data_IF_059339587777
#
_entry.id   IF_059339587777
#
_cell.length_a   1.000
_cell.length_b   1.000
_cell.length_c   1.000
_cell.angle_alpha   90.00
_cell.angle_beta   90.00
_cell.angle_gamma   90.00
#
_symmetry.space_group_name_H-M   'P 1'
#
loop_
_entity.id
_entity.type
_entity.pdbx_description
1 polymer ?
#
# COMPACT_ATOMS: atom_id res chain seq x y z
N UNK A 1 31.46 -2.37 18.60
CA UNK A 1 30.55 -2.19 17.39
C UNK A 1 28.88 -2.60 17.89
N UNK A 2 28.59 -1.14 18.43
CA UNK A 2 27.01 -1.67 18.16
C UNK A 2 26.14 -0.98 16.52
N UNK A 3 26.22 -1.92 15.81
CA UNK A 3 25.42 -1.36 14.65
C UNK A 3 23.65 -1.16 15.01
N UNK A 4 23.50 -0.35 15.99
CA UNK A 4 22.09 0.55 16.03
C UNK A 4 21.65 1.03 14.71
N UNK A 5 20.34 0.07 14.14
CA UNK A 5 19.58 0.70 13.82
C UNK A 5 19.51 1.13 12.39
N UNK A 6 19.15 0.23 10.93
CA UNK A 6 18.73 0.62 9.83
C UNK A 6 16.99 1.45 10.27
N UNK A 7 17.49 2.52 10.01
CA UNK A 7 16.19 3.61 10.32
C UNK A 7 15.71 3.36 8.77
N UNK A 8 14.21 3.02 9.13
CA UNK A 8 13.40 3.01 8.13
C UNK A 8 13.51 4.27 7.30
N UNK A 9 14.08 4.76 6.63
CA UNK A 9 15.02 6.42 6.26
C UNK A 9 13.46 6.57 5.50
N UNK A 10 12.57 6.92 5.83
CA UNK A 10 11.43 7.29 4.97
C UNK A 10 11.12 8.57 6.03
N UNK A 11 12.00 9.75 5.62
CA UNK A 11 12.23 10.92 6.61
C UNK A 11 10.96 11.53 6.54
N UNK A 12 10.05 11.76 7.67
CA UNK A 12 9.30 12.94 8.36
C UNK A 12 9.77 14.42 7.45
N UNK A 13 8.07 14.60 6.75
CA UNK A 13 8.38 16.06 6.37
C UNK A 13 7.99 15.92 4.60
N UNK A 14 6.66 15.30 4.41
CA UNK A 14 6.09 16.50 3.56
C UNK A 14 4.88 16.42 3.91
N UNK A 15 4.07 17.16 4.54
CA UNK A 15 2.51 16.77 4.73
C UNK A 15 2.51 18.33 3.39
N UNK A 16 1.84 17.25 2.39
CA UNK A 16 1.70 17.63 0.82
C UNK A 16 0.33 18.43 0.41
N UNK A 17 -0.51 18.38 1.71
CA UNK A 17 -1.95 19.27 1.17
C UNK A 17 -2.48 17.93 1.38
N UNK A 18 -2.00 16.67 0.86
CA UNK A 18 -2.99 15.40 0.75
C UNK A 18 -3.59 14.85 1.92
N UNK A 19 -4.86 15.34 3.04
CA UNK A 19 -5.12 14.82 3.72
C UNK A 19 -5.71 13.61 3.25
N UNK A 20 -5.65 12.61 3.74
CA UNK A 20 -6.31 11.36 4.10
C UNK A 20 -7.92 11.86 4.95
N UNK A 21 -8.58 12.46 3.91
CA UNK A 21 -10.12 13.02 4.85
C UNK A 21 -10.84 11.33 5.67
N UNK A 22 -11.38 11.79 6.33
CA UNK A 22 -11.69 10.48 7.72
C UNK A 22 -12.25 9.49 7.24
N UNK A 23 -12.21 8.93 5.53
CA UNK A 23 -12.75 7.83 5.20
C UNK A 23 -11.45 6.78 4.76
N UNK A 24 -9.90 7.06 4.68
CA UNK A 24 -9.10 6.37 4.71
C UNK A 24 -8.60 5.75 5.96
N UNK A 25 -8.84 6.00 6.76
CA UNK A 25 -8.35 5.89 8.53
C UNK A 25 -9.02 4.35 8.65
N UNK A 26 -8.67 2.79 8.86
CA UNK A 26 -9.20 1.68 9.38
C UNK A 26 -10.13 1.44 8.38
N UNK A 27 -10.55 1.88 7.19
CA UNK A 27 -11.89 1.13 6.50
C UNK A 27 -10.65 -0.07 5.80
N UNK A 28 -11.64 -1.13 5.40
CA UNK A 28 -11.18 -2.62 4.35
C UNK A 28 -11.55 -1.85 3.00
N UNK A 29 -10.42 -2.29 2.39
CA UNK A 29 -10.19 -1.89 0.74
C UNK A 29 -10.57 -3.08 0.27
N UNK A 30 -10.93 -3.48 -0.93
CA UNK A 30 -11.30 -4.92 -1.43
C UNK A 30 -10.84 -5.09 -3.16
N UNK A 31 -9.77 -6.29 -3.23
CA UNK A 31 -9.06 -5.77 -4.66
C UNK A 31 -10.16 -5.63 -5.75
N UNK A 32 -9.89 -5.95 -7.29
CA UNK A 32 -10.53 -6.57 -7.70
C UNK A 32 -10.91 -8.39 -7.77
N UNK A 33 -10.31 -8.88 -6.80
CA UNK A 33 -10.80 -10.55 -6.78
C UNK A 33 -11.68 -10.01 -5.45
N UNK A 34 -12.33 -9.51 -4.73
CA UNK A 34 -12.87 -9.46 -3.88
C UNK A 34 -12.06 -9.53 -2.63
N UNK A 35 -10.61 -9.16 -2.32
CA UNK A 35 -10.37 -9.36 -1.15
C UNK A 35 -10.07 -8.79 -0.41
N UNK A 36 -10.21 -8.42 0.79
CA UNK A 36 -9.86 -7.66 1.75
C UNK A 36 -8.71 -7.23 2.24
N UNK A 37 -8.25 -5.85 1.97
CA UNK A 37 -6.96 -5.18 2.38
C UNK A 37 -7.48 -4.04 3.90
N UNK A 38 -6.55 -4.48 5.01
CA UNK A 38 -6.66 -3.38 5.69
C UNK A 38 -5.69 -2.20 5.13
N UNK A 39 -6.60 -1.18 5.06
CA UNK A 39 -5.83 0.22 4.39
C UNK A 39 -6.00 1.17 6.03
N UNK A 40 -4.54 1.64 5.77
CA UNK A 40 -4.76 2.74 6.63
C UNK A 40 -3.52 3.80 6.28
N UNK A 41 -4.05 4.91 6.25
CA UNK A 41 -3.46 6.33 5.73
C UNK A 41 -3.27 7.39 6.78
N UNK A 42 -1.71 7.81 7.00
CA UNK A 42 -1.63 8.59 8.12
C UNK A 42 -0.33 9.38 7.47
N UNK A 43 -1.05 11.01 7.17
CA UNK A 43 0.01 11.89 6.56
C UNK A 43 0.25 11.42 4.92
N UNK A 44 1.59 11.19 4.93
CA UNK A 44 1.53 11.06 3.61
C UNK A 44 2.54 9.31 3.54
N UNK A 45 2.27 8.90 4.69
CA UNK A 45 2.43 7.31 5.00
C UNK A 45 1.37 6.48 4.46
N UNK A 46 1.43 5.41 4.04
CA UNK A 46 0.34 4.03 3.57
C UNK A 46 0.81 2.91 3.86
N UNK A 47 0.01 2.42 4.61
CA UNK A 47 -0.19 1.18 4.79
C UNK A 47 -1.19 0.68 4.45
N UNK A 48 -1.52 -1.04 3.72
CA UNK A 48 -1.71 -1.59 3.40
C UNK A 48 -1.79 -3.19 3.49
N UNK A 49 -2.91 -4.44 4.07
CA UNK A 49 -2.27 -5.88 4.53
C UNK A 49 -3.73 -6.23 4.08
N UNK A 50 -3.13 -7.66 3.98
CA UNK A 50 -4.27 -8.87 3.30
C UNK A 50 -3.41 -10.20 3.55
N UNK A 51 -4.32 -10.89 3.89
CA UNK A 51 -4.01 -12.66 4.21
C UNK A 51 -4.42 -13.25 2.51
N UNK A 52 -3.09 -13.13 1.62
CA UNK A 52 -2.89 -13.49 0.45
C UNK A 52 -3.29 -15.01 0.30
N UNK A 53 -3.94 -16.35 -0.75
CA UNK A 53 -4.15 -17.22 -0.69
C UNK A 53 -3.37 -17.65 -1.83
N UNK A 54 -2.23 -18.51 -0.86
CA UNK A 54 -0.86 -18.91 -1.49
C UNK A 54 0.42 -18.75 -0.84
N UNK A 55 -0.01 -17.21 -1.05
CA UNK A 55 0.91 -16.04 -0.57
C UNK A 55 1.34 -15.91 1.49
N UNK A 56 0.03 -16.09 2.14
CA UNK A 56 0.39 -15.67 3.29
C UNK A 56 0.10 -14.08 3.57
N UNK A 57 0.42 -13.43 4.69
CA UNK A 57 0.18 -12.15 4.78
C UNK A 57 1.04 -11.47 4.53
N UNK A 58 0.74 -10.54 3.07
CA UNK A 58 1.09 -9.70 2.58
C UNK A 58 1.44 -7.71 3.05
N UNK A 59 2.10 -7.07 3.35
CA UNK A 59 1.72 -5.81 3.05
C UNK A 59 2.43 -4.89 2.21
N UNK A 60 1.50 -3.94 2.19
CA UNK A 60 2.05 -2.69 1.33
C UNK A 60 2.50 -1.55 2.46
N UNK A 61 3.98 -1.25 1.63
CA UNK A 61 4.22 0.05 2.96
C UNK A 61 5.11 1.16 2.10
N UNK A 62 4.23 1.86 1.73
CA UNK A 62 4.44 3.22 1.18
C UNK A 62 4.09 4.65 1.70
N UNK A 63 4.38 5.81 0.61
CA UNK A 63 3.96 7.13 0.33
C UNK A 63 3.09 7.44 -0.45
N UNK A 64 2.16 8.84 -0.38
CA UNK A 64 1.38 8.98 -1.02
C UNK A 64 1.91 10.31 -0.97
N UNK A 65 2.06 11.15 -2.35
CA UNK A 65 2.74 12.39 -2.91
C UNK A 65 1.62 12.96 -3.42
N UNK A 66 1.06 13.85 -3.03
CA UNK A 66 0.05 14.26 -3.99
C UNK A 66 -1.21 13.50 -3.92
N UNK A 67 -1.39 12.71 -5.61
CA UNK A 67 -1.97 11.96 -5.69
C UNK A 67 -1.34 10.50 -6.02
N UNK A 68 -0.13 10.44 -6.36
CA UNK A 68 1.04 9.35 -6.71
C UNK A 68 0.68 8.47 -5.76
N UNK A 69 1.37 7.02 -5.26
CA UNK A 69 1.54 6.16 -4.58
C UNK A 69 2.56 5.56 -4.96
N UNK A 70 3.68 5.28 -3.79
CA UNK A 70 4.98 4.22 -4.16
C UNK A 70 4.79 3.73 -2.72
N UNK A 71 4.86 2.27 -2.57
CA UNK A 71 4.97 1.36 -1.90
C UNK A 71 6.02 0.12 -2.36
N UNK A 72 6.61 -0.85 -0.99
CA UNK A 72 7.20 -1.92 -1.30
C UNK A 72 6.11 -2.95 -0.48
N UNK A 73 6.48 -4.07 -1.10
CA UNK A 73 5.57 -5.45 -0.88
C UNK A 73 6.54 -6.51 -0.12
N UNK A 74 5.99 -6.55 1.11
CA UNK A 74 6.83 -7.29 2.52
C UNK A 74 6.05 -8.48 2.69
N UNK A 75 6.54 -9.57 3.08
CA UNK A 75 5.90 -10.68 3.43
C UNK A 75 5.84 -11.13 4.47
N UNK A 76 5.48 -11.47 5.33
CA UNK A 76 4.81 -12.18 7.26
C UNK A 76 7.15 -11.92 7.82
N UNK A 77 7.82 -12.42 6.97
CA UNK A 77 9.13 -12.08 7.75
C UNK A 77 9.26 -10.91 7.27
N UNK A 78 8.83 -9.62 6.67
CA UNK A 78 9.70 -8.42 6.54
C UNK A 78 10.12 -8.42 5.39
N UNK A 79 10.46 -9.59 4.61
CA UNK A 79 11.53 -9.68 3.31
C UNK A 79 10.77 -8.99 2.00
N UNK A 80 11.16 -7.85 1.20
CA UNK A 80 10.62 -6.92 0.51
C UNK A 80 10.58 -8.53 -0.90
N UNK A 81 9.79 -8.52 -1.45
CA UNK A 81 9.08 -9.34 -2.52
C UNK A 81 8.56 -8.68 -3.39
N UNK A 82 8.18 -7.46 -3.52
CA UNK A 82 8.28 -6.60 -4.64
C UNK A 82 8.19 -5.19 -4.26
N UNK A 83 7.58 -4.07 -5.33
CA UNK A 83 7.69 -2.88 -5.07
C UNK A 83 6.36 -2.50 -6.19
N UNK A 84 5.63 -1.27 -5.51
CA UNK A 84 4.78 -0.78 -6.83
C UNK A 84 4.32 0.47 -6.75
N UNK A 85 3.88 1.27 -7.43
CA UNK A 85 3.09 2.20 -7.91
C UNK A 85 1.92 2.24 -7.80
N UNK A 86 1.23 3.64 -8.14
CA UNK A 86 -0.19 3.32 -8.06
C UNK A 86 -0.53 5.09 -8.17
N UNK A 87 -2.09 5.10 -8.22
CA UNK A 87 -2.82 6.72 -7.81
C UNK A 87 -4.03 6.79 -7.41
N UNK A 88 -4.20 7.49 -6.34
CA UNK A 88 -5.73 7.68 -5.35
C UNK A 88 -6.26 8.34 -7.10
N UNK A 89 -6.99 7.78 -7.44
CA UNK A 89 -7.85 8.38 -8.19
C UNK A 89 -9.45 9.05 -7.51
N UNK A 90 -9.34 8.76 -7.11
CA UNK A 90 -10.48 9.87 -5.66
C UNK A 90 -10.30 8.94 -3.88
N UNK A 91 -11.29 9.92 -3.56
CA UNK A 91 -11.00 9.32 -1.92
C UNK A 91 -11.31 7.84 -1.54
N UNK A 92 -11.66 6.87 -2.36
CA UNK A 92 -12.21 5.65 -2.33
C UNK A 92 -11.21 4.47 -3.34
N UNK A 93 -10.86 4.93 -4.47
CA UNK A 93 -9.78 4.16 -5.01
C UNK A 93 -8.80 4.21 -5.49
N UNK A 94 -7.82 3.59 -5.35
CA UNK A 94 -6.58 3.11 -5.51
C UNK A 94 -5.94 2.41 -6.86
N UNK A 95 -5.76 3.14 -7.90
CA UNK A 95 -5.36 2.43 -9.10
C UNK A 95 -3.63 1.48 -8.59
N UNK A 96 -3.60 0.58 -9.04
CA UNK A 96 -1.97 0.36 -8.60
C UNK A 96 -1.80 -1.33 -9.58
N UNK A 97 -0.28 -1.13 -9.80
CA UNK A 97 0.79 -2.01 -10.38
C UNK A 97 1.50 -1.95 -9.45
N UNK A 98 1.52 -3.66 -9.27
CA UNK A 98 3.01 -4.36 -8.55
C UNK A 98 3.88 -5.23 -9.48
N UNK A 99 5.49 -4.85 -8.81
CA UNK A 99 6.63 -5.57 -9.96
C UNK A 99 7.21 -6.03 -9.20
N UNK A 100 7.64 -7.27 -9.95
CA UNK A 100 9.04 -8.16 -9.08
C UNK A 100 10.18 -7.69 -8.28
N UNK A 101 11.21 -8.15 -7.61
CA UNK A 101 12.11 -7.08 -7.44
C UNK A 101 13.20 -7.30 -8.58
N UNK A 102 12.74 -7.85 -10.22
CA UNK A 102 13.70 -7.66 -11.23
C UNK A 102 12.69 -6.93 -12.03
N UNK A 103 12.03 -5.82 -11.52
CA UNK A 103 11.51 -4.75 -11.86
C UNK A 103 10.06 -5.55 -12.97
N UNK A 104 10.00 -6.77 -13.14
CA UNK A 104 8.47 -7.39 -13.97
C UNK A 104 7.32 -7.20 -13.58
N UNK A 105 6.44 -6.32 -14.07
CA UNK A 105 5.21 -6.83 -13.44
C UNK A 105 4.38 -7.98 -13.40
N UNK A 106 3.91 -7.89 -12.17
CA UNK A 106 3.42 -9.42 -12.03
C UNK A 106 2.05 -9.26 -11.38
N UNK A 107 1.27 -7.69 -11.32
CA UNK A 107 -0.30 -7.54 -10.67
C UNK A 107 -0.68 -6.42 -10.83
N UNK A 108 -1.90 -5.99 -11.25
CA UNK A 108 -2.50 -4.89 -11.72
C UNK A 108 -3.52 -4.64 -11.42
N UNK A 109 -3.91 -3.61 -10.43
CA UNK A 109 -5.60 -3.47 -9.95
C UNK A 109 -6.04 -2.42 -9.42
N UNK A 110 -7.33 -2.71 -9.22
CA UNK A 110 -8.27 -1.25 -8.23
C UNK A 110 -8.32 -1.83 -6.56
N UNK A 111 -7.51 -1.10 -5.50
CA UNK A 111 -8.24 -1.25 -4.22
C UNK A 111 -9.43 0.12 -4.43
N UNK A 112 -10.80 -0.87 -3.41
CA UNK A 112 -11.50 0.35 -3.49
C UNK A 112 -12.29 -0.35 -2.20
N UNK A 113 -13.44 0.60 -1.70
CA UNK A 113 -13.84 0.64 -0.21
C UNK A 113 -15.09 -0.15 -0.33
N UNK A 114 -15.84 0.30 -1.67
CA UNK A 114 -17.37 -0.39 -1.73
C UNK A 114 -17.02 -1.47 -3.28
N UNK A 115 -16.85 -2.07 -2.92
CA UNK A 115 -16.90 -3.92 -3.14
C UNK A 115 -18.27 -4.13 -3.85
N UNK A 116 -18.89 -3.95 -4.86
CA UNK A 116 -19.69 -4.38 -5.12
C UNK A 116 -19.52 -5.84 -5.77
N UNK A 117 -19.96 -6.76 -5.06
CA UNK A 117 -20.30 -8.45 -4.89
C UNK A 117 -20.58 -8.57 -6.64
N UNK A 118 -19.47 -8.42 -7.78
CA UNK A 118 -20.00 -8.64 -9.25
C UNK A 118 -21.19 -10.68 -9.25
#
# INVERSE_FOLDING_TARGET
MAEEGDADTWGDDADTGWSAGARTQGAVWYDDSGLPWQVEVSGANFTAQADVPGLGRIRMIGRVIGVSLSYQLRDVAGNAVGYGEGSFDNATYISSISYLPNGVPFASGQLHVNHAPN
#
